data_IF_767794108255
#
_entry.id   IF_767794108255
#
_cell.length_a   1.000
_cell.length_b   1.000
_cell.length_c   1.000
_cell.angle_alpha   90.00
_cell.angle_beta   90.00
_cell.angle_gamma   90.00
#
_symmetry.space_group_name_H-M   'P 1'
#
loop_
_entity.id
_entity.type
_entity.pdbx_description
1 polymer ?
#
# COMPACT_ATOMS: atom_id res chain seq x y z
N UNK A 1 -48.27 27.70 -87.47
CA UNK A 1 -49.72 27.00 -88.54
C UNK A 1 -50.12 25.78 -88.56
N UNK A 2 -50.68 24.92 -87.95
CA UNK A 2 -51.18 24.14 -88.91
C UNK A 2 -50.23 23.07 -90.30
N UNK A 3 -50.21 21.67 -90.65
CA UNK A 3 -51.09 21.18 -90.68
C UNK A 3 -50.75 19.90 -90.71
N UNK A 4 -50.53 18.30 -90.25
CA UNK A 4 -51.17 17.26 -90.53
C UNK A 4 -50.58 16.23 -91.55
N UNK A 5 -50.13 15.20 -91.66
CA UNK A 5 -50.99 13.54 -92.38
C UNK A 5 -50.64 13.34 -93.64
N UNK A 6 -49.90 11.74 -93.54
CA UNK A 6 -50.42 10.98 -94.27
C UNK A 6 -49.54 10.99 -96.02
N UNK A 7 -49.00 9.46 -96.46
CA UNK A 7 -49.62 7.90 -96.58
C UNK A 7 -49.35 7.98 -98.10
N UNK A 8 -48.87 7.79 -99.02
CA UNK A 8 -48.12 6.51 -98.96
C UNK A 8 -47.93 5.62 -100.45
N UNK A 9 -47.45 4.94 -100.72
CA UNK A 9 -46.96 4.33 -101.63
C UNK A 9 -45.62 3.36 -102.30
N UNK A 10 -46.08 2.38 -101.22
CA UNK A 10 -46.29 0.82 -102.24
C UNK A 10 -45.95 0.49 -103.75
N UNK A 11 -44.71 -0.70 -103.40
CA UNK A 11 -44.21 -1.93 -104.35
C UNK A 11 -42.97 -3.15 -103.65
N UNK A 12 -43.43 -3.97 -103.14
CA UNK A 12 -42.85 -5.36 -103.69
C UNK A 12 -41.46 -5.42 -104.35
N UNK A 13 -40.78 -6.64 -103.92
CA UNK A 13 -41.32 -7.78 -103.37
C UNK A 13 -39.90 -8.80 -103.18
N UNK A 14 -39.77 -9.07 -102.01
CA UNK A 14 -38.41 -10.54 -102.07
C UNK A 14 -38.54 -11.36 -100.52
N UNK A 15 -39.43 -12.20 -100.62
CA UNK A 15 -40.03 -12.84 -99.52
C UNK A 15 -38.06 -13.75 -99.48
N UNK A 16 -37.07 -14.13 -98.36
CA UNK A 16 -36.61 -14.89 -97.84
C UNK A 16 -36.89 -15.71 -96.49
N UNK A 17 -37.73 -16.69 -96.22
CA UNK A 17 -37.67 -17.31 -95.58
C UNK A 17 -36.91 -18.02 -94.66
N UNK A 18 -36.04 -17.37 -93.50
CA UNK A 18 -35.19 -17.97 -92.43
C UNK A 18 -35.94 -18.53 -91.43
N UNK A 19 -35.91 -19.81 -91.54
CA UNK A 19 -36.41 -20.59 -89.97
C UNK A 19 -35.36 -19.92 -89.12
N UNK A 20 -35.73 -19.14 -88.23
CA UNK A 20 -34.97 -18.88 -87.02
C UNK A 20 -35.00 -19.90 -85.94
N UNK A 21 -34.39 -20.51 -84.60
CA UNK A 21 -34.54 -21.30 -83.33
C UNK A 21 -34.82 -20.83 -82.68
N UNK A 22 -36.00 -19.83 -82.01
CA UNK A 22 -36.38 -19.57 -80.79
C UNK A 22 -36.07 -20.18 -79.62
N UNK A 23 -34.83 -20.95 -79.60
CA UNK A 23 -34.25 -21.75 -78.16
C UNK A 23 -33.12 -20.81 -77.93
N UNK A 24 -32.45 -20.76 -78.72
CA UNK A 24 -30.99 -19.91 -78.54
C UNK A 24 -30.81 -18.53 -77.97
N UNK A 25 -31.76 -17.73 -78.02
CA UNK A 25 -31.49 -16.23 -77.79
C UNK A 25 -31.98 -16.25 -76.36
N UNK A 26 -32.92 -17.33 -75.38
CA UNK A 26 -33.45 -17.74 -74.15
C UNK A 26 -32.21 -17.84 -72.94
N UNK A 27 -31.35 -18.99 -73.48
CA UNK A 27 -30.03 -19.81 -72.67
C UNK A 27 -29.24 -18.42 -72.60
N UNK A 28 -29.03 -17.41 -73.77
CA UNK A 28 -28.12 -16.49 -73.63
C UNK A 28 -28.48 -15.64 -72.54
N UNK A 29 -29.88 -15.42 -72.55
CA UNK A 29 -29.92 -13.88 -71.91
C UNK A 29 -29.76 -14.37 -69.92
N UNK A 30 -30.39 -15.82 -69.87
CA UNK A 30 -30.15 -16.41 -68.33
C UNK A 30 -28.77 -16.80 -68.04
N UNK A 31 -28.06 -16.94 -68.94
CA UNK A 31 -26.55 -16.96 -68.77
C UNK A 31 -26.26 -15.56 -68.09
N UNK A 32 -25.97 -14.89 -69.02
CA UNK A 32 -26.05 -13.29 -68.55
C UNK A 32 -26.15 -12.81 -67.55
N UNK A 33 -27.70 -12.77 -67.01
CA UNK A 33 -28.37 -12.94 -66.16
C UNK A 33 -27.72 -13.34 -64.40
N UNK A 34 -27.04 -14.71 -64.99
CA UNK A 34 -26.80 -15.61 -64.00
C UNK A 34 -24.94 -14.59 -63.59
N UNK A 35 -24.45 -14.92 -64.76
CA UNK A 35 -23.02 -13.53 -64.52
C UNK A 35 -22.97 -12.27 -63.97
N UNK A 36 -24.19 -11.72 -64.08
CA UNK A 36 -24.28 -10.36 -63.74
C UNK A 36 -24.86 -10.53 -62.32
N UNK A 37 -25.49 -11.78 -61.34
CA UNK A 37 -26.02 -12.28 -60.27
C UNK A 37 -24.55 -13.02 -59.82
N UNK A 38 -23.52 -12.87 -60.40
CA UNK A 38 -22.52 -13.56 -59.62
C UNK A 38 -21.52 -12.33 -59.54
N UNK A 39 -21.46 -11.59 -60.77
CA UNK A 39 -20.36 -10.15 -60.51
C UNK A 39 -21.45 -9.06 -59.36
N UNK A 40 -22.72 -9.18 -59.01
CA UNK A 40 -23.24 -8.92 -57.64
C UNK A 40 -23.01 -8.98 -56.55
N UNK A 41 -22.72 -10.76 -56.80
CA UNK A 41 -22.44 -11.31 -55.47
C UNK A 41 -21.14 -10.81 -54.76
N UNK A 42 -19.55 -11.26 -56.05
CA UNK A 42 -18.72 -10.54 -55.72
C UNK A 42 -18.16 -9.24 -55.66
N UNK A 43 -19.01 -8.41 -55.81
CA UNK A 43 -19.67 -6.86 -55.34
C UNK A 43 -19.53 -6.87 -53.84
N UNK A 44 -20.28 -7.20 -53.88
CA UNK A 44 -20.94 -7.11 -52.66
C UNK A 44 -19.66 -7.96 -51.32
N UNK A 45 -19.16 -8.76 -51.64
CA UNK A 45 -18.39 -9.72 -50.94
C UNK A 45 -16.84 -8.83 -50.70
N UNK A 46 -16.64 -8.57 -52.16
CA UNK A 46 -15.32 -7.77 -52.21
C UNK A 46 -15.85 -5.83 -50.78
N UNK A 47 -16.80 -5.48 -50.91
CA UNK A 47 -17.43 -4.50 -50.13
C UNK A 47 -17.53 -4.89 -48.65
N UNK A 48 -17.93 -6.28 -48.52
CA UNK A 48 -17.90 -6.65 -47.14
C UNK A 48 -16.75 -6.48 -46.17
N UNK A 49 -15.68 -7.09 -46.93
CA UNK A 49 -14.31 -7.31 -46.56
C UNK A 49 -13.92 -6.32 -46.66
N UNK A 50 -13.95 -5.10 -47.94
CA UNK A 50 -13.36 -3.47 -47.03
C UNK A 50 -13.82 -2.93 -46.21
N UNK A 51 -15.25 -3.31 -45.68
CA UNK A 51 -15.73 -2.70 -44.15
C UNK A 51 -14.80 -2.98 -43.13
N UNK A 52 -15.02 -4.68 -43.02
CA UNK A 52 -14.12 -5.13 -42.47
C UNK A 52 -12.74 -5.16 -42.19
N UNK A 53 -11.91 -4.60 -43.48
CA UNK A 53 -10.34 -4.23 -43.18
C UNK A 53 -10.40 -2.75 -42.74
N UNK A 54 -11.36 -2.15 -43.04
CA UNK A 54 -11.78 -0.50 -42.65
C UNK A 54 -11.74 -0.57 -40.99
N UNK A 55 -12.50 -1.54 -40.09
CA UNK A 55 -13.12 -1.60 -39.00
C UNK A 55 -11.60 -2.32 -38.49
N UNK A 56 -10.75 -3.40 -38.77
CA UNK A 56 -9.19 -3.65 -38.27
C UNK A 56 -8.60 -2.62 -38.14
N UNK A 57 -8.41 -1.62 -39.43
CA UNK A 57 -7.48 -0.54 -39.00
C UNK A 57 -7.68 0.42 -38.09
N UNK A 58 -9.54 0.47 -38.16
CA UNK A 58 -9.65 1.53 -37.19
C UNK A 58 -9.27 1.53 -35.75
N UNK A 59 -9.34 -0.31 -35.73
CA UNK A 59 -9.36 -0.79 -33.91
C UNK A 59 -7.46 -1.36 -34.18
N UNK A 60 -7.04 -1.45 -34.37
CA UNK A 60 -5.55 -1.21 -34.46
C UNK A 60 -5.07 0.05 -34.37
N UNK A 61 -5.21 1.15 -34.71
CA UNK A 61 -4.90 2.54 -34.87
C UNK A 61 -5.89 3.04 -33.23
N UNK A 62 -6.94 2.89 -32.79
CA UNK A 62 -6.72 2.80 -31.30
C UNK A 62 -6.96 1.86 -30.45
N UNK A 63 -5.85 0.60 -30.62
CA UNK A 63 -5.04 0.46 -29.75
C UNK A 63 -4.02 1.19 -29.51
N UNK A 64 -2.93 1.46 -30.81
CA UNK A 64 -2.08 2.28 -30.93
C UNK A 64 -1.82 3.56 -29.92
N UNK A 65 -2.88 4.09 -30.51
CA UNK A 65 -3.41 5.50 -29.96
C UNK A 65 -3.41 5.47 -28.50
N UNK A 66 -3.84 4.38 -27.69
CA UNK A 66 -4.01 3.63 -26.83
C UNK A 66 -2.57 3.46 -25.77
N UNK A 67 -1.91 2.58 -26.33
CA UNK A 67 -0.64 1.84 -25.82
C UNK A 67 0.13 3.82 -26.32
N UNK A 68 0.36 4.70 -27.11
CA UNK A 68 1.16 5.84 -26.99
C UNK A 68 0.85 6.89 -25.62
N UNK A 69 -0.87 6.82 -25.79
CA UNK A 69 -0.94 7.33 -24.70
C UNK A 69 -0.74 6.70 -23.15
N UNK A 70 -0.73 5.49 -23.30
CA UNK A 70 -0.23 5.18 -22.31
C UNK A 70 1.79 4.64 -21.59
N UNK A 71 1.97 4.88 -22.69
CA UNK A 71 3.95 5.04 -22.76
C UNK A 71 3.75 6.78 -22.41
N UNK A 72 3.17 7.67 -22.80
CA UNK A 72 3.42 9.12 -22.45
C UNK A 72 3.12 9.47 -21.01
N UNK A 73 2.04 8.81 -20.64
CA UNK A 73 1.40 8.98 -18.90
C UNK A 73 2.55 8.25 -18.30
N UNK A 74 3.21 7.43 -18.61
CA UNK A 74 4.12 7.06 -17.86
C UNK A 74 5.69 7.65 -17.63
N UNK A 75 5.70 8.20 -18.82
CA UNK A 75 7.08 9.35 -18.85
C UNK A 75 6.74 10.29 -18.13
N UNK A 76 5.73 10.90 -18.25
CA UNK A 76 5.63 12.08 -17.31
C UNK A 76 5.43 11.87 -16.45
N UNK A 77 4.95 10.73 -15.70
CA UNK A 77 5.29 10.81 -14.11
C UNK A 77 6.73 9.91 -13.47
N UNK A 78 7.19 9.09 -14.25
CA UNK A 78 8.90 9.56 -14.00
C UNK A 78 9.58 10.73 -14.10
N UNK A 79 9.23 11.48 -15.47
CA UNK A 79 9.80 13.07 -14.83
C UNK A 79 8.91 13.70 -13.80
N UNK A 80 7.97 13.35 -12.74
CA UNK A 80 7.49 14.20 -12.24
C UNK A 80 7.93 13.29 -10.97
N UNK A 81 8.52 12.23 -10.67
CA UNK A 81 9.21 11.59 -9.42
C UNK A 81 10.52 12.22 -9.37
N UNK A 82 11.31 11.94 -10.33
CA UNK A 82 12.45 12.17 -10.38
C UNK A 82 12.64 13.45 -10.36
N UNK A 83 12.01 14.88 -10.97
CA UNK A 83 11.69 16.48 -10.43
C UNK A 83 11.72 15.84 -8.91
N UNK A 84 10.39 15.47 -8.10
CA UNK A 84 10.27 15.58 -6.96
C UNK A 84 11.93 14.88 -5.86
N UNK A 85 11.89 14.02 -6.48
CA UNK A 85 13.64 13.40 -5.77
C UNK A 85 14.83 14.49 -6.02
N UNK A 86 14.87 15.03 -6.61
CA UNK A 86 15.85 16.05 -7.20
C UNK A 86 15.58 16.97 -6.21
N UNK A 87 14.05 17.67 -5.95
CA UNK A 87 13.70 18.73 -5.07
C UNK A 87 14.05 18.64 -3.83
N UNK A 88 13.78 17.37 -3.35
CA UNK A 88 14.07 16.52 -1.78
C UNK A 88 15.48 16.46 -1.29
N UNK A 89 16.52 16.63 -2.27
CA UNK A 89 17.49 15.96 -2.24
C UNK A 89 18.30 17.75 -2.32
N UNK A 90 17.97 18.13 -2.80
CA UNK A 90 18.12 20.01 -2.85
C UNK A 90 17.93 20.52 -1.24
N UNK A 91 16.48 19.94 -1.42
CA UNK A 91 16.01 20.61 0.14
C UNK A 91 17.15 19.97 1.30
N UNK A 92 17.25 19.01 1.29
CA UNK A 92 18.34 18.52 2.74
C UNK A 92 19.57 19.06 2.27
N UNK A 93 19.86 19.52 1.35
CA UNK A 93 21.03 20.22 0.82
C UNK A 93 21.26 21.65 1.39
N UNK A 94 20.05 22.12 1.55
CA UNK A 94 19.70 23.65 1.96
C UNK A 94 19.43 23.31 3.42
N UNK A 95 18.67 22.45 3.92
CA UNK A 95 18.96 22.27 5.44
C UNK A 95 20.00 21.93 6.23
N UNK A 96 20.86 21.35 5.25
CA UNK A 96 22.18 21.35 5.65
C UNK A 96 22.83 22.36 5.71
N UNK A 97 22.57 23.60 4.84
CA UNK A 97 23.41 24.73 5.02
C UNK A 97 22.53 25.93 5.86
N UNK A 98 21.64 25.75 6.04
CA UNK A 98 20.70 27.26 6.78
C UNK A 98 20.51 26.91 8.28
N UNK A 99 21.26 26.46 8.94
CA UNK A 99 21.04 26.36 10.13
C UNK A 99 22.14 26.97 11.35
N UNK A 100 21.50 27.71 12.20
CA UNK A 100 22.03 28.25 13.14
C UNK A 100 23.78 27.11 13.75
N UNK A 101 24.83 27.55 14.54
CA UNK A 101 25.74 27.03 14.95
C UNK A 101 25.26 25.68 15.85
N UNK A 102 25.51 24.49 15.67
CA UNK A 102 25.65 23.19 17.07
C UNK A 102 26.41 23.91 18.19
N UNK A 103 26.09 23.42 19.01
CA UNK A 103 26.37 23.44 20.43
C UNK A 103 27.74 24.28 20.65
N UNK A 104 28.62 23.47 19.60
CA UNK A 104 30.33 23.06 19.24
C UNK A 104 30.70 24.09 19.26
N UNK A 105 29.84 24.58 17.75
CA UNK A 105 30.17 26.09 17.28
C UNK A 105 29.84 26.94 18.13
N UNK A 106 28.65 27.34 18.48
CA UNK A 106 28.71 28.07 19.91
C UNK A 106 29.56 28.09 21.18
N UNK A 107 30.14 27.08 21.17
CA UNK A 107 31.23 27.20 22.30
C UNK A 107 32.56 27.52 21.34
N UNK A 108 32.73 28.03 20.15
CA UNK A 108 33.73 28.17 19.81
C UNK A 108 35.06 27.22 19.38
N UNK A 109 33.86 25.82 19.53
CA UNK A 109 35.49 24.45 18.90
C UNK A 109 35.20 24.64 17.25
N UNK A 110 36.18 25.27 16.58
CA UNK A 110 36.51 25.07 15.39
C UNK A 110 36.80 24.11 14.94
N UNK A 111 36.45 23.06 14.55
CA UNK A 111 37.40 22.06 14.22
C UNK A 111 36.65 21.07 12.65
N UNK A 112 37.42 21.52 12.23
CA UNK A 112 36.61 20.91 10.51
C UNK A 112 36.94 19.75 10.31
N UNK A 113 37.90 18.89 11.56
CA UNK A 113 37.95 17.73 11.56
C UNK A 113 36.91 16.61 11.98
N UNK A 114 35.62 17.31 12.81
CA UNK A 114 35.02 16.59 13.13
C UNK A 114 33.34 17.01 12.59
N UNK A 115 32.99 15.28 12.49
CA UNK A 115 31.32 15.24 12.69
C UNK A 115 30.18 16.59 12.27
N UNK A 116 30.03 16.75 11.03
CA UNK A 116 29.10 18.28 10.53
C UNK A 116 28.01 17.86 11.26
N UNK A 117 26.61 18.95 11.27
CA UNK A 117 25.22 18.66 11.23
C UNK A 117 24.36 17.65 10.26
N UNK A 118 23.57 17.18 10.14
CA UNK A 118 23.45 16.12 9.46
C UNK A 118 21.55 16.77 9.32
N UNK A 119 20.51 16.03 8.25
CA UNK A 119 19.73 16.34 7.84
C UNK A 119 18.16 16.25 8.52
N UNK A 120 18.34 15.15 9.68
CA UNK A 120 17.24 14.59 10.21
C UNK A 120 18.07 15.93 11.70
N UNK A 121 16.47 16.26 12.26
CA UNK A 121 16.70 16.86 13.89
C UNK A 121 17.33 16.44 14.69
N UNK A 122 18.45 16.86 15.41
CA UNK A 122 19.51 16.68 16.27
C UNK A 122 20.20 15.49 15.74
N UNK A 123 20.35 15.50 14.30
CA UNK A 123 21.24 14.39 13.90
C UNK A 123 23.01 15.11 12.97
N UNK A 124 23.79 14.21 13.02
CA UNK A 124 24.92 14.74 12.64
C UNK A 124 25.05 13.80 10.79
N UNK A 125 26.41 14.52 10.63
CA UNK A 125 26.54 13.36 9.36
C UNK A 125 28.00 12.54 9.45
N UNK A 126 28.01 11.17 8.88
CA UNK A 126 29.07 10.74 9.06
C UNK A 126 30.10 11.08 8.52
N UNK A 127 31.46 11.03 9.24
CA UNK A 127 32.87 11.62 8.41
C UNK A 127 32.87 11.07 7.21
N UNK A 128 33.20 11.17 6.10
CA UNK A 128 33.59 10.56 5.11
C UNK A 128 32.39 9.53 3.90
N UNK A 129 30.96 10.18 4.72
CA UNK A 129 29.85 9.71 3.91
C UNK A 129 28.83 10.94 3.67
N UNK A 130 27.35 10.65 2.69
CA UNK A 130 26.20 11.55 3.00
C UNK A 130 25.50 11.29 3.47
N UNK A 131 25.48 10.33 4.75
CA UNK A 131 24.54 9.89 5.99
C UNK A 131 24.62 10.51 7.05
N UNK A 132 23.49 10.91 7.06
CA UNK A 132 22.77 11.50 8.47
C UNK A 132 22.04 10.58 9.21
N UNK A 133 23.02 10.44 10.31
CA UNK A 133 22.71 9.86 12.10
C UNK A 133 22.38 10.68 13.10
N UNK A 134 20.99 10.20 13.47
CA UNK A 134 20.37 10.59 14.95
C UNK A 134 20.13 9.56 15.72
N UNK A 135 21.07 9.71 17.09
CA UNK A 135 21.23 8.98 18.11
C UNK A 135 20.44 9.55 19.47
N UNK A 136 19.22 9.09 19.37
CA UNK A 136 18.51 9.97 20.77
C UNK A 136 17.37 8.83 21.41
N UNK A 137 16.69 9.05 22.07
CA UNK A 137 15.61 8.56 22.81
C UNK A 137 15.07 9.31 24.23
N UNK A 138 15.08 8.43 25.62
CA UNK A 138 14.40 8.86 26.89
C UNK A 138 14.76 7.86 27.55
N UNK A 139 15.37 7.97 29.17
CA UNK A 139 14.58 7.58 30.19
C UNK A 139 13.42 7.71 30.80
N UNK A 140 12.60 6.74 31.49
CA UNK A 140 11.29 6.81 31.55
C UNK A 140 11.27 6.22 32.91
N UNK A 141 10.48 6.89 34.13
CA UNK A 141 10.32 6.10 35.64
C UNK A 141 8.63 6.29 35.90
N UNK A 142 8.39 5.27 35.92
CA UNK A 142 7.07 5.58 36.22
C UNK A 142 6.76 4.41 37.18
N UNK A 143 5.43 4.84 38.21
CA UNK A 143 5.05 4.01 39.13
C UNK A 143 3.65 4.04 39.16
N UNK A 144 3.41 2.63 39.35
CA UNK A 144 2.11 2.07 39.33
C UNK A 144 1.61 1.48 40.44
N UNK A 145 -0.06 1.61 41.13
CA UNK A 145 -0.59 0.92 42.37
C UNK A 145 -1.81 0.61 41.25
N UNK A 146 -1.88 -1.02 41.51
CA UNK A 146 -3.01 -1.86 41.17
C UNK A 146 -3.48 -2.46 42.30
N UNK A 147 -5.01 -1.66 42.71
CA UNK A 147 -5.41 -2.11 44.21
C UNK A 147 -6.00 -3.22 44.10
N UNK A 148 -5.98 -3.90 42.74
CA UNK A 148 -6.46 -5.54 42.56
C UNK A 148 -5.56 -6.55 42.61
N UNK A 149 -4.20 -6.61 42.05
CA UNK A 149 -3.24 -7.03 41.64
C UNK A 149 -3.30 -7.98 40.16
N UNK A 150 -5.16 -7.12 39.56
CA UNK A 150 -5.78 -8.42 38.78
C UNK A 150 -4.66 -8.40 37.07
N UNK A 151 -3.65 -7.59 36.98
CA UNK A 151 -3.03 -7.44 35.52
C UNK A 151 -1.56 -7.63 35.95
N UNK A 152 -0.54 -8.00 36.84
CA UNK A 152 0.49 -7.54 37.35
C UNK A 152 1.06 -6.38 36.81
N UNK A 153 2.67 -6.18 37.02
CA UNK A 153 3.27 -5.56 37.18
C UNK A 153 3.60 -4.52 35.63
N UNK A 154 2.73 -5.49 34.36
CA UNK A 154 2.62 -5.35 33.10
C UNK A 154 1.84 -5.81 32.50
N UNK A 155 0.87 -5.14 31.88
CA UNK A 155 0.06 -5.22 31.26
C UNK A 155 0.22 -6.08 30.19
N UNK A 156 -0.40 -7.21 29.77
CA UNK A 156 0.23 -8.38 28.68
C UNK A 156 -0.98 -9.08 28.61
N UNK A 157 -1.64 -9.37 27.44
CA UNK A 157 -2.73 -10.16 26.81
C UNK A 157 -2.86 -11.31 27.91
N UNK A 158 -1.62 -12.03 27.95
CA UNK A 158 -1.50 -13.37 28.64
C UNK A 158 -1.67 -13.19 30.14
N UNK A 159 -1.86 -11.93 30.60
CA UNK A 159 -2.33 -11.72 31.80
C UNK A 159 -3.18 -11.02 32.78
N UNK A 160 -4.42 -11.28 31.43
CA UNK A 160 -5.80 -11.46 31.26
C UNK A 160 -6.20 -12.51 31.72
N UNK A 161 -6.11 -13.04 33.43
CA UNK A 161 -6.64 -14.18 33.87
C UNK A 161 -8.55 -14.09 33.40
N UNK A 162 -9.24 -15.46 33.41
CA UNK A 162 -10.49 -15.79 33.03
C UNK A 162 -11.09 -15.20 34.97
N UNK A 163 -12.35 -15.06 34.48
CA UNK A 163 -12.45 -15.70 36.08
C UNK A 163 -12.64 -16.62 36.47
N UNK A 164 -11.63 -17.13 37.27
CA UNK A 164 -11.74 -18.25 37.98
C UNK A 164 -11.15 -18.61 39.54
N UNK A 165 -10.45 -19.55 39.77
CA UNK A 165 -9.87 -19.64 41.57
C UNK A 165 -8.86 -18.75 41.18
N UNK A 166 -7.85 -19.32 40.17
CA UNK A 166 -6.66 -18.35 39.68
C UNK A 166 -6.49 -17.42 39.96
N UNK A 167 -7.74 -16.54 39.99
CA UNK A 167 -7.77 -15.32 39.60
C UNK A 167 -7.05 -14.36 40.53
N UNK A 168 -6.16 -14.06 40.51
CA UNK A 168 -5.30 -12.77 41.77
C UNK A 168 -6.24 -11.67 42.53
N UNK A 169 -7.15 -12.17 43.03
CA UNK A 169 -7.69 -11.23 43.87
C UNK A 169 -7.79 -10.47 45.13
N UNK A 170 -6.45 -10.57 45.53
CA UNK A 170 -6.59 -9.78 46.99
C UNK A 170 -5.35 -9.18 46.82
N UNK A 171 -5.14 -7.99 47.52
CA UNK A 171 -4.34 -6.81 48.26
C UNK A 171 -3.67 -6.13 47.17
N UNK A 172 -3.41 -4.84 47.05
CA UNK A 172 -2.90 -3.89 45.91
C UNK A 172 -1.59 -3.76 46.07
N UNK A 173 -0.88 -3.83 44.56
CA UNK A 173 0.67 -4.06 44.27
C UNK A 173 0.59 -2.53 43.92
N UNK A 174 2.40 -2.18 44.38
CA UNK A 174 2.63 -1.26 44.10
C UNK A 174 4.44 -1.30 43.53
N UNK A 175 4.52 -0.92 42.55
CA UNK A 175 5.50 -0.88 41.40
C UNK A 175 6.12 0.44 40.88
N UNK A 176 7.70 0.19 40.89
CA UNK A 176 8.12 1.01 39.98
C UNK A 176 9.24 0.52 38.94
N UNK A 177 9.43 1.36 37.65
CA UNK A 177 10.14 0.43 36.59
C UNK A 177 10.11 1.78 35.55
N UNK A 178 11.61 1.20 34.87
CA UNK A 178 12.31 1.99 34.05
C UNK A 178 11.82 1.29 32.72
N UNK A 179 11.22 0.32 32.38
CA UNK A 179 11.43 -0.39 31.17
C UNK A 179 10.90 0.18 29.82
N UNK A 180 10.22 1.12 30.14
CA UNK A 180 9.41 2.38 29.10
C UNK A 180 10.30 3.25 28.36
N UNK A 181 12.22 2.81 29.03
CA UNK A 181 13.02 3.77 28.44
C UNK A 181 13.65 3.42 27.13
N UNK A 182 13.59 3.85 26.33
CA UNK A 182 13.70 3.83 25.05
C UNK A 182 14.89 4.47 24.41
N UNK A 183 15.63 3.75 23.35
CA UNK A 183 16.86 4.49 22.74
C UNK A 183 16.19 3.90 21.20
N UNK A 184 16.98 5.14 20.22
CA UNK A 184 16.47 5.31 18.76
C UNK A 184 17.49 5.75 18.09
N UNK A 185 18.08 5.01 17.05
CA UNK A 185 18.88 4.90 15.99
C UNK A 185 18.02 5.36 14.74
N UNK A 186 18.30 6.64 14.28
CA UNK A 186 17.77 6.81 12.55
C UNK A 186 18.90 7.70 11.60
N UNK A 187 19.03 7.36 10.29
CA UNK A 187 19.88 7.53 9.90
C UNK A 187 18.57 7.96 8.18
N UNK A 188 19.46 8.97 7.48
CA UNK A 188 19.30 9.15 6.03
C UNK A 188 20.21 9.49 5.59
N UNK A 189 19.77 8.88 4.21
CA UNK A 189 21.09 8.99 3.19
C UNK A 189 20.61 9.21 2.25
N UNK A 190 20.65 10.28 1.04
CA UNK A 190 20.92 10.77 -0.38
C UNK A 190 20.99 9.38 -1.10
N UNK A 191 20.08 9.11 -2.15
CA UNK A 191 20.17 8.13 -3.40
C UNK A 191 19.22 9.26 -4.41
N UNK A 192 18.98 7.93 -5.57
CA UNK A 192 19.14 8.60 -6.53
C UNK A 192 17.48 8.32 -6.83
N UNK A 193 16.42 7.45 -5.81
CA UNK A 193 15.57 6.96 -5.40
C UNK A 193 14.66 8.18 -4.79
N UNK A 194 15.85 9.22 -4.15
CA UNK A 194 14.94 10.15 -3.01
C UNK A 194 15.96 9.07 -1.55
N UNK A 195 15.88 10.18 -0.10
CA UNK A 195 16.58 9.53 0.80
C UNK A 195 15.93 7.86 1.62
N UNK A 196 17.22 7.38 1.48
CA UNK A 196 17.28 6.38 2.21
C UNK A 196 16.95 6.34 3.84
N UNK A 197 15.62 6.22 4.55
CA UNK A 197 15.66 6.22 5.92
C UNK A 197 15.76 5.01 6.34
N UNK A 198 16.44 4.61 7.55
CA UNK A 198 16.11 3.71 8.64
C UNK A 198 15.86 4.13 10.01
N UNK A 199 15.40 3.57 11.23
CA UNK A 199 14.75 3.44 11.95
C UNK A 199 14.80 2.26 12.91
N UNK A 200 15.40 2.57 14.00
CA UNK A 200 15.87 1.46 14.68
C UNK A 200 15.97 1.56 16.22
N UNK A 201 14.72 1.32 16.94
CA UNK A 201 14.66 1.33 18.03
C UNK A 201 14.25 0.40 18.98
N UNK A 202 15.00 0.63 20.55
CA UNK A 202 14.97 -0.71 21.37
C UNK A 202 14.04 -0.11 22.67
N UNK A 203 13.36 -0.81 23.37
CA UNK A 203 13.45 -0.51 24.95
C UNK A 203 13.74 -2.06 25.93
N UNK A 204 12.91 -1.86 27.09
CA UNK A 204 13.31 -2.83 27.88
C UNK A 204 11.98 -3.56 28.08
N UNK A 205 11.33 -3.19 28.06
CA UNK A 205 9.50 -4.15 28.09
C UNK A 205 9.75 -5.64 27.45
N UNK A 206 11.07 -5.99 27.08
CA UNK A 206 10.73 -7.58 26.56
C UNK A 206 9.92 -8.34 27.37
N UNK A 207 10.09 -9.92 27.01
CA UNK A 207 9.62 -10.87 27.68
C UNK A 207 10.65 -11.05 28.72
N UNK A 208 10.33 -11.30 29.92
CA UNK A 208 11.04 -12.06 31.10
C UNK A 208 11.00 -13.26 31.39
N UNK A 209 12.03 -14.19 31.87
CA UNK A 209 11.33 -15.85 32.02
C UNK A 209 10.53 -15.78 33.21
N UNK A 210 9.65 -16.39 33.60
CA UNK A 210 9.09 -16.32 34.50
C UNK A 210 8.41 -15.49 35.20
N UNK A 211 8.11 -14.28 34.14
CA UNK A 211 7.17 -13.41 34.27
C UNK A 211 8.09 -12.31 35.04
N UNK A 212 7.21 -10.76 35.47
CA UNK A 212 7.88 -9.46 35.54
C UNK A 212 7.97 -9.98 36.81
N UNK A 213 6.95 -10.91 37.94
CA UNK A 213 6.97 -10.60 39.41
C UNK A 213 8.23 -11.94 39.81
N UNK A 214 9.06 -12.28 39.03
CA UNK A 214 10.62 -13.06 39.16
C UNK A 214 11.48 -11.97 38.87
N UNK A 215 11.70 -11.12 39.13
CA UNK A 215 12.47 -9.92 39.40
C UNK A 215 13.68 -9.91 40.55
N UNK A 216 12.76 -10.76 41.71
CA UNK A 216 13.90 -11.03 43.05
C UNK A 216 14.96 -12.06 42.45
N UNK A 217 14.37 -12.80 41.39
CA UNK A 217 15.25 -13.96 41.27
C UNK A 217 16.29 -13.61 40.00
N UNK A 218 16.12 -12.06 39.27
CA UNK A 218 17.24 -11.64 37.86
C UNK A 218 17.74 -10.43 38.27
N UNK A 219 17.87 -10.18 39.61
CA UNK A 219 18.88 -9.18 40.13
C UNK A 219 17.73 -7.72 39.78
N UNK A 220 16.42 -7.93 39.57
CA UNK A 220 15.79 -6.84 38.94
C UNK A 220 15.72 -6.93 37.42
N UNK A 221 16.36 -6.97 36.59
CA UNK A 221 16.64 -7.07 35.32
C UNK A 221 15.35 -7.46 34.43
N UNK A 222 15.67 -6.78 33.32
CA UNK A 222 14.52 -6.58 32.31
C UNK A 222 14.98 -7.33 31.10
N UNK A 223 14.38 -7.20 29.92
CA UNK A 223 14.79 -7.79 28.96
C UNK A 223 14.11 -6.57 27.61
N UNK A 224 15.73 -6.55 26.78
CA UNK A 224 15.23 -5.91 25.50
C UNK A 224 14.74 -6.38 24.63
N UNK A 225 13.74 -5.38 23.85
CA UNK A 225 13.28 -5.69 22.97
C UNK A 225 13.47 -4.55 21.80
N UNK A 226 13.14 -5.19 20.37
CA UNK A 226 12.78 -4.36 19.08
C UNK A 226 11.40 -3.76 19.08
N UNK A 227 11.46 -2.60 19.04
CA UNK A 227 10.43 -1.66 18.88
C UNK A 227 9.77 -0.99 17.33
N UNK A 228 11.10 -0.97 16.76
CA UNK A 228 11.01 -0.32 15.11
C UNK A 228 12.22 -1.02 15.06
N UNK A 229 12.18 -1.44 13.48
CA UNK A 229 13.85 -2.04 12.92
C UNK A 229 13.10 -1.94 11.40
N UNK A 230 13.15 -0.88 11.03
CA UNK A 230 12.79 -0.56 9.01
C UNK A 230 13.39 0.47 8.22
N UNK A 231 13.44 0.77 7.31
CA UNK A 231 14.03 1.51 6.70
C UNK A 231 12.55 1.86 5.35
N UNK A 232 12.93 2.50 4.72
CA UNK A 232 11.85 3.35 3.60
C UNK A 232 13.00 3.95 2.47
N UNK A 233 12.45 3.79 0.90
CA UNK A 233 13.15 4.04 0.09
C UNK A 233 11.99 4.33 -0.80
N UNK A 234 11.86 6.28 -1.19
CA UNK A 234 10.76 6.23 -2.63
C UNK A 234 9.33 6.35 -1.57
N UNK A 235 8.44 5.24 -2.42
CA UNK A 235 7.20 5.07 -2.00
C UNK A 235 7.45 3.91 -0.94
N UNK A 236 8.06 3.12 -0.79
CA UNK A 236 8.44 1.89 -0.09
C UNK A 236 9.12 1.93 1.03
N UNK A 237 8.58 1.33 2.56
CA UNK A 237 8.80 0.91 3.75
C UNK A 237 8.84 -0.81 3.59
N UNK A 238 9.71 -1.25 4.44
CA UNK A 238 10.65 -2.48 4.59
C UNK A 238 10.71 -2.67 6.01
N UNK A 239 10.54 -3.93 6.85
CA UNK A 239 10.84 -4.00 8.10
C UNK A 239 9.75 -4.36 9.19
N UNK A 240 10.35 -4.10 10.56
CA UNK A 240 9.33 -4.09 11.79
C UNK A 240 8.89 -2.69 12.21
N UNK A 241 7.66 -2.33 12.08
CA UNK A 241 6.84 -1.10 12.18
C UNK A 241 5.26 -1.57 12.49
N UNK A 242 4.98 -0.64 12.81
CA UNK A 242 3.02 -0.87 13.56
C UNK A 242 2.49 -1.28 12.07
N UNK A 243 1.40 -1.82 12.37
CA UNK A 243 0.81 -2.51 10.90
C UNK A 243 -0.03 -1.79 10.15
N UNK A 244 -0.28 -2.05 9.01
CA UNK A 244 -0.78 -0.91 8.06
C UNK A 244 -2.16 -0.80 8.21
N UNK A 245 -2.90 -1.52 9.28
CA UNK A 245 -3.97 -1.77 9.52
C UNK A 245 -4.39 -0.62 10.88
N UNK A 246 -3.15 0.00 11.69
CA UNK A 246 -3.78 0.71 12.87
C UNK A 246 -3.46 2.22 12.23
N UNK A 247 -4.37 3.06 13.17
CA UNK A 247 -4.35 4.27 13.25
C UNK A 247 -3.63 4.73 13.89
N UNK A 248 -2.65 5.32 13.84
CA UNK A 248 -1.65 6.02 14.98
C UNK A 248 -1.94 7.32 15.30
N UNK A 249 -2.59 7.88 14.53
CA UNK A 249 -2.74 9.32 14.38
C UNK A 249 -4.01 9.93 15.59
N UNK A 250 -5.27 8.54 15.82
CA UNK A 250 -5.79 8.76 16.83
C UNK A 250 -5.71 7.97 18.12
N UNK A 251 -4.08 7.66 18.80
CA UNK A 251 -4.42 7.16 19.13
C UNK A 251 -3.81 8.11 20.43
N UNK A 252 -4.68 7.94 21.25
CA UNK A 252 -4.64 9.04 22.70
C UNK A 252 -2.86 9.09 23.46
N UNK A 253 -2.77 10.16 23.92
CA UNK A 253 -1.87 9.80 24.29
C UNK A 253 -2.09 9.34 26.08
N UNK A 254 -1.78 8.26 26.86
CA UNK A 254 -1.64 7.84 27.78
C UNK A 254 -0.61 7.29 28.81
N UNK A 255 -0.48 7.75 29.87
CA UNK A 255 0.23 7.51 30.77
C UNK A 255 1.05 5.67 30.90
N UNK A 256 -0.65 5.04 30.95
CA UNK A 256 0.10 3.48 30.90
C UNK A 256 0.78 3.36 29.11
N UNK A 257 1.34 2.48 29.82
CA UNK A 257 2.12 1.63 28.48
C UNK A 257 1.70 0.93 27.66
N UNK A 258 0.63 -0.16 27.56
CA UNK A 258 -0.33 -1.00 27.25
C UNK A 258 -1.23 0.22 26.43
N UNK A 259 -1.59 1.41 26.80
CA UNK A 259 -2.63 1.98 25.98
C UNK A 259 -4.02 1.29 26.23
N UNK A 260 -5.23 2.51 25.79
CA UNK A 260 -6.63 1.51 26.17
C UNK A 260 -6.83 0.73 25.53
N UNK A 261 -7.90 -0.06 25.88
CA UNK A 261 -8.32 -0.96 25.47
C UNK A 261 -9.24 -1.31 24.26
N UNK A 262 -8.87 -2.04 22.97
CA UNK A 262 -9.74 -2.11 21.87
C UNK A 262 -9.15 -1.39 20.65
N UNK A 263 -7.75 -0.84 21.09
CA UNK A 263 -7.26 -0.13 20.00
C UNK A 263 -6.38 -1.13 19.25
N UNK A 264 -6.28 -1.87 18.41
CA UNK A 264 -5.35 -2.76 17.52
C UNK A 264 -3.44 -2.16 17.59
N UNK A 265 -2.73 -2.84 18.17
CA UNK A 265 -1.33 -2.28 18.55
C UNK A 265 -0.04 -3.20 17.90
N UNK A 266 -0.78 -3.89 17.16
CA UNK A 266 0.26 -4.77 16.21
C UNK A 266 1.62 -4.02 15.94
N UNK A 267 2.45 -4.51 16.04
CA UNK A 267 4.12 -4.56 15.23
C UNK A 267 4.73 -5.55 14.98
N UNK A 268 4.82 -5.72 13.21
CA UNK A 268 5.21 -6.71 12.55
C UNK A 268 5.67 -6.37 11.55
N UNK A 269 6.86 -7.23 10.74
CA UNK A 269 7.65 -7.13 9.85
C UNK A 269 6.48 -6.94 8.30
N UNK A 270 6.98 -6.16 7.46
CA UNK A 270 5.81 -5.57 6.66
C UNK A 270 6.77 -5.24 5.53
N UNK A 271 6.34 -5.24 4.13
CA UNK A 271 6.53 -4.53 3.15
C UNK A 271 5.17 -3.75 2.96
N UNK A 272 5.24 -2.20 3.00
CA UNK A 272 4.12 -1.40 2.57
C UNK A 272 4.75 -0.98 1.53
N UNK A 273 3.39 -0.58 0.58
CA UNK A 273 3.81 0.47 -0.67
C UNK A 273 2.70 1.65 0.34
N UNK A 274 3.66 3.22 -0.27
CA UNK A 274 2.35 4.00 0.59
C UNK A 274 2.90 4.75 -0.91
N UNK A 275 1.25 5.54 -1.53
CA UNK A 275 1.34 6.48 -2.36
C UNK A 275 0.42 8.00 -1.81
N UNK A 276 0.83 8.81 -1.82
CA UNK A 276 0.18 9.88 -1.74
C UNK A 276 -0.42 10.23 -2.89
N UNK A 277 -1.63 10.34 -2.80
CA UNK A 277 -2.50 10.83 -3.86
C UNK A 277 -2.13 12.46 -4.02
N UNK A 278 -2.02 13.21 -3.23
CA UNK A 278 -2.63 14.15 -3.01
C UNK A 278 -1.85 15.21 -1.06
N UNK A 279 -1.95 16.02 -1.47
CA UNK A 279 -1.34 16.76 0.34
C UNK A 279 -2.11 16.62 1.21
N UNK A 280 -3.29 15.91 0.65
CA UNK A 280 -4.51 15.60 1.92
C UNK A 280 -4.99 14.08 1.71
N UNK A 281 -4.59 13.40 0.97
CA UNK A 281 -5.10 11.98 0.53
C UNK A 281 -4.14 10.92 0.44
N UNK A 282 -4.38 9.82 1.16
CA UNK A 282 -2.76 8.74 0.93
C UNK A 282 -3.35 7.24 0.69
N UNK A 283 -2.95 6.59 0.07
CA UNK A 283 -3.13 5.21 0.14
C UNK A 283 -1.92 4.41 0.51
N UNK A 284 -2.12 2.99 0.88
CA UNK A 284 -1.27 2.23 1.79
C UNK A 284 -1.63 1.11 1.20
N UNK A 285 -0.54 0.46 0.88
CA UNK A 285 -0.97 -1.34 0.73
C UNK A 285 0.28 -2.12 1.31
N UNK A 286 0.46 -2.95 2.65
CA UNK A 286 1.16 -3.70 2.97
C UNK A 286 1.07 -5.27 2.64
N UNK A 287 1.74 -6.27 2.71
CA UNK A 287 2.09 -7.19 3.10
C UNK A 287 2.64 -7.74 4.49
N UNK A 288 2.28 -8.30 5.73
CA UNK A 288 2.44 -8.33 7.14
C UNK A 288 2.77 -9.60 7.50
N UNK A 289 3.61 -9.98 8.25
CA UNK A 289 4.56 -11.10 8.47
C UNK A 289 3.17 -11.79 9.47
N UNK A 290 3.06 -13.03 8.86
CA UNK A 290 1.61 -13.31 9.71
C UNK A 290 1.80 -14.42 10.90
N UNK A 291 1.04 -13.70 12.12
CA UNK A 291 1.08 -14.24 13.37
C UNK A 291 -0.24 -14.43 13.58
N UNK A 292 -1.15 -15.76 14.01
CA UNK A 292 -1.73 -16.33 14.36
C UNK A 292 -1.68 -17.00 15.91
N UNK A 293 -2.76 -16.62 16.88
CA UNK A 293 -2.50 -17.32 17.78
C UNK A 293 -3.58 -17.29 18.47
N UNK A 294 -3.96 -18.52 19.40
CA UNK A 294 -5.39 -18.86 20.22
C UNK A 294 -5.09 -18.91 21.56
N UNK A 295 -6.04 -19.13 22.54
CA UNK A 295 -6.53 -20.07 23.76
C UNK A 295 -6.40 -21.23 23.38
N UNK A 296 -5.65 -22.19 24.13
CA UNK A 296 -6.17 -23.54 24.33
C UNK A 296 -6.93 -24.23 25.51
N UNK A 297 -7.92 -24.95 25.65
CA UNK A 297 -8.50 -25.84 26.65
C UNK A 297 -7.79 -25.89 28.18
N UNK A 298 -6.30 -25.78 27.89
CA UNK A 298 -5.59 -26.09 29.07
C UNK A 298 -4.61 -24.43 29.40
N UNK A 299 -5.94 -23.47 29.56
CA UNK A 299 -5.60 -21.95 29.64
C UNK A 299 -4.20 -21.54 29.28
N UNK A 300 -3.94 -21.91 28.30
CA UNK A 300 -2.25 -21.38 27.52
C UNK A 300 -3.18 -20.29 26.59
N UNK A 301 -2.54 -19.15 27.16
CA UNK A 301 -2.71 -18.40 26.25
C UNK A 301 -1.54 -17.56 25.28
N UNK A 302 -2.42 -17.32 23.61
CA UNK A 302 -1.26 -17.02 22.66
C UNK A 302 -0.64 -18.64 22.15
N UNK A 303 -1.06 -19.30 21.82
CA UNK A 303 -0.46 -20.66 21.23
C UNK A 303 -0.19 -20.17 19.92
N UNK A 304 0.49 -20.07 19.82
CA UNK A 304 1.49 -19.65 17.91
C UNK A 304 0.92 -20.99 16.95
N UNK A 305 0.45 -20.31 16.00
CA UNK A 305 -0.02 -21.40 15.04
C UNK A 305 1.23 -21.23 14.05
N UNK A 306 1.65 -22.86 14.35
CA UNK A 306 3.25 -23.20 13.68
C UNK A 306 2.91 -23.13 11.93
N UNK A 307 1.58 -22.90 11.45
CA UNK A 307 1.65 -22.77 9.86
C UNK A 307 0.99 -22.03 9.58
N UNK A 308 1.69 -20.50 8.87
CA UNK A 308 0.94 -19.40 8.02
C UNK A 308 1.14 -19.29 6.65
N UNK A 309 0.87 -19.91 5.60
CA UNK A 309 1.24 -20.39 4.37
C UNK A 309 1.59 -18.84 3.82
N UNK A 310 0.33 -17.65 3.92
CA UNK A 310 0.19 -16.42 2.81
C UNK A 310 0.47 -15.18 4.17
N UNK A 311 0.85 -14.05 3.82
CA UNK A 311 1.29 -12.82 4.22
C UNK A 311 0.00 -12.55 4.40
N UNK A 312 -0.42 -11.58 5.65
CA UNK A 312 -1.41 -10.79 5.55
C UNK A 312 -1.29 -9.82 5.18
N UNK A 313 -2.65 -9.21 3.86
CA UNK A 313 -3.15 -8.01 3.60
C UNK A 313 -3.40 -7.18 3.97
N UNK A 314 -2.79 -6.20 4.01
CA UNK A 314 -3.74 -4.83 4.73
C UNK A 314 -3.85 -3.54 3.33
N UNK A 315 -5.46 -2.95 3.52
CA UNK A 315 -5.19 -1.93 2.90
C UNK A 315 -5.49 -0.16 4.07
N UNK A 316 -4.92 0.41 3.43
CA UNK A 316 -5.27 1.85 4.19
C UNK A 316 -5.56 3.38 3.42
N UNK A 317 -6.74 3.59 3.74
CA UNK A 317 -6.94 5.24 3.32
C UNK A 317 -6.82 6.11 4.30
N UNK A 318 -6.33 7.60 3.94
CA UNK A 318 -6.28 8.66 4.69
C UNK A 318 -6.25 9.70 3.95
N UNK A 319 -6.95 10.61 5.18
CA UNK A 319 -7.91 11.76 4.82
C UNK A 319 -7.25 12.63 5.67
N UNK A 320 -6.52 13.74 5.23
CA UNK A 320 -5.93 14.59 6.46
C UNK A 320 -6.06 16.45 5.96
N UNK A 321 -6.90 16.98 7.15
CA UNK A 321 -6.46 18.77 6.97
C UNK A 321 -5.76 19.17 8.06
N UNK A 322 -5.82 20.43 8.23
CA UNK A 322 -5.18 20.78 9.44
C UNK A 322 -6.64 20.80 10.58
N UNK A 323 -7.89 20.56 10.51
CA UNK A 323 -9.16 20.36 11.41
C UNK A 323 -9.18 19.24 11.25
N UNK A 324 -9.29 18.26 10.23
CA UNK A 324 -10.27 16.68 9.92
C UNK A 324 -9.01 15.91 9.69
N UNK A 325 -8.53 14.60 10.70
CA UNK A 325 -8.23 13.17 10.40
C UNK A 325 -9.26 12.36 10.32
N UNK A 326 -8.98 11.61 8.87
CA UNK A 326 -10.04 10.67 8.55
C UNK A 326 -8.77 9.44 8.69
N UNK A 327 -9.33 7.94 8.80
CA UNK A 327 -8.73 6.80 8.29
C UNK A 327 -9.87 5.70 8.26
N UNK A 328 -9.62 5.05 6.83
CA UNK A 328 -10.15 3.89 6.70
C UNK A 328 -8.90 2.38 6.50
N UNK A 329 -9.31 1.58 6.90
CA UNK A 329 -7.94 0.45 6.72
C UNK A 329 -8.82 -0.68 6.82
N UNK A 330 -8.63 -2.00 6.56
CA UNK A 330 -9.16 -3.33 5.78
C UNK A 330 -7.40 -4.36 6.10
N UNK A 331 -8.25 -5.42 6.46
CA UNK A 331 -7.11 -6.76 6.93
C UNK A 331 -7.72 -7.82 5.84
N UNK A 332 -7.04 -8.48 5.86
CA UNK A 332 -7.50 -9.78 5.05
C UNK A 332 -6.48 -10.66 5.65
N UNK A 333 -6.45 -11.64 6.40
CA UNK A 333 -5.57 -12.61 6.49
C UNK A 333 -6.30 -14.19 6.83
N UNK A 334 -5.29 -15.28 6.58
CA UNK A 334 -5.89 -16.54 6.93
C UNK A 334 -5.52 -17.09 8.50
N UNK A 335 -6.44 -17.61 9.17
CA UNK A 335 -6.55 -17.78 10.48
C UNK A 335 -6.61 -19.39 10.47
N UNK A 336 -5.51 -19.83 11.23
CA UNK A 336 -5.27 -21.09 11.60
C UNK A 336 -4.99 -21.85 13.32
N UNK A 337 -5.46 -22.99 13.16
CA UNK A 337 -5.93 -23.99 14.07
C UNK A 337 -5.08 -25.15 13.69
N UNK A 338 -4.03 -25.54 14.74
CA UNK A 338 -3.58 -26.66 14.45
C UNK A 338 -3.95 -27.56 16.15
N UNK A 339 -4.44 -28.65 15.80
CA UNK A 339 -4.36 -29.65 17.04
C UNK A 339 -3.53 -29.84 18.11
N UNK A 340 -2.12 -29.87 17.66
CA UNK A 340 -0.73 -30.47 17.90
C UNK A 340 -1.33 -31.86 17.56
N UNK A 341 -1.69 -32.53 16.40
CA UNK A 341 -1.00 -33.76 16.32
C UNK A 341 -1.12 -33.58 14.87
N UNK A 342 -0.88 -32.22 14.21
CA UNK A 342 -0.66 -32.05 13.29
C UNK A 342 -2.06 -32.31 11.79
N UNK A 343 -2.90 -31.92 12.43
CA UNK A 343 -4.32 -31.49 11.42
C UNK A 343 -4.29 -30.11 11.82
N UNK A 344 -4.23 -29.29 10.46
CA UNK A 344 -4.82 -27.46 10.02
C UNK A 344 -6.29 -27.38 9.76
N UNK A 345 -6.51 -26.68 10.60
CA UNK A 345 -7.98 -25.86 9.99
C UNK A 345 -7.97 -24.60 10.04
N UNK A 346 -8.00 -24.25 9.00
CA UNK A 346 -8.36 -22.69 8.52
C UNK A 346 -9.10 -22.12 8.01
N UNK A 347 -9.58 -20.69 7.93
CA UNK A 347 -9.97 -19.90 7.49
C UNK A 347 -9.90 -18.49 7.20
N UNK A 348 -10.13 -17.99 5.70
CA UNK A 348 -9.78 -17.09 5.16
C UNK A 348 -10.99 -15.70 5.95
N UNK A 349 -10.42 -14.94 6.40
CA UNK A 349 -11.06 -13.70 7.25
C UNK A 349 -10.38 -12.15 7.36
N UNK A 350 -11.62 -11.43 7.58
CA UNK A 350 -10.89 -10.10 7.55
C UNK A 350 -11.59 -8.92 8.43
N UNK A 351 -11.25 -8.00 8.55
CA UNK A 351 -11.46 -6.76 9.49
C UNK A 351 -11.24 -5.65 8.86
N UNK A 352 -12.24 -4.51 9.45
CA UNK A 352 -12.43 -2.87 8.76
C UNK A 352 -11.99 -2.51 10.09
N UNK A 353 -11.52 -1.29 10.02
CA UNK A 353 -11.26 -0.26 11.22
C UNK A 353 -12.13 1.51 10.36
N UNK A 354 -12.70 1.89 11.16
CA UNK A 354 -12.18 3.59 10.93
C UNK A 354 -11.82 4.54 11.71
N UNK A 355 -11.11 5.39 11.74
CA UNK A 355 -10.61 6.33 12.83
C UNK A 355 -11.33 7.97 12.18
N UNK A 356 -11.25 8.40 13.01
CA UNK A 356 -11.62 10.13 13.18
C UNK A 356 -11.39 10.56 14.47
N UNK A 357 -10.42 12.02 13.79
CA UNK A 357 -9.90 13.10 14.74
C UNK A 357 -9.92 14.18 14.52
N UNK A 358 -10.45 15.32 15.34
CA UNK A 358 -10.99 16.74 15.02
C UNK A 358 -9.56 17.32 16.19
N UNK A 359 -8.78 17.96 15.30
CA UNK A 359 -7.55 18.89 15.26
C UNK A 359 -8.41 20.18 15.73
N UNK A 360 -9.24 20.66 17.32
CA UNK A 360 -9.51 22.05 17.48
C UNK A 360 -8.61 23.52 17.77
N UNK A 361 -7.28 22.93 17.42
CA UNK A 361 -6.38 23.83 17.80
C UNK A 361 -6.35 24.04 19.14
N UNK A 362 -5.46 25.28 19.47
CA UNK A 362 -4.85 25.53 21.23
C UNK A 362 -6.76 26.35 21.97
N UNK A 363 -7.10 25.55 23.00
CA UNK A 363 -8.09 25.78 23.69
C UNK A 363 -7.30 26.70 24.50
N UNK A 364 -7.47 28.12 24.43
CA UNK A 364 -6.82 29.18 25.32
C UNK A 364 -7.99 29.08 26.43
#
# INVERSE_FOLDING_TARGET
MKHSFRCGLLSSAAVLMLVLPAGAYAQQVSDTQTQINQLSTQLQAVSAKLEALQAQQAQEHAVQAQQRATAAALEARQEREEAAIAAHNKAAQIALQAVPPTRAEEKGVVNTQYVTKGVLPGSFLIPGTDTSIHIGGFVNLQAEYNPTQNLGPKFSIGNLEPNGPGRRATAGDFQYNSKVSRLVVQSSTPSAYGPITTNFAIDLWGYVSGGDYNQALQNNSYSARIVFAYGTVGPFAMGMMNSNFIDNNDSPETMDFAGPAGLPAERTEQIRFTWPVNKTNLFSFAAENPQSGYQDTRDNIEVASATEPMPDFSIRYQYTTDLLHLQFSGVVRDIAYEDGYGDRSSRITGAGIAGATLNLGPIN
#
